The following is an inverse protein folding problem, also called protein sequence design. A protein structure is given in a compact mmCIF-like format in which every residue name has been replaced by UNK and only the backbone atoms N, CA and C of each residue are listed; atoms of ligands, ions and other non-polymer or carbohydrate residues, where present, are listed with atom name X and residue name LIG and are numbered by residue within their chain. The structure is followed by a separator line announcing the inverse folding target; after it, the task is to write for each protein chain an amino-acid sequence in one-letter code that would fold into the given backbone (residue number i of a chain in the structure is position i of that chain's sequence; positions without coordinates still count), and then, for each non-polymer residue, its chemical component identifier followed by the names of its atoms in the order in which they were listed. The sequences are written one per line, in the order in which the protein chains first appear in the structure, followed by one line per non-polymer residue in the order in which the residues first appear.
data_IF_329234021144
#
_entry.id   IF_329234021144
#
_cell.length_a   1.000
_cell.length_b   1.000
_cell.length_c   1.000
_cell.angle_alpha   90.00
_cell.angle_beta   90.00
_cell.angle_gamma   90.00
#
_symmetry.space_group_name_H-M   'P 1'
#
loop_
_entity.id
_entity.type
_entity.pdbx_description
1 polymer ?
#
# COMPACT_ATOMS: atom_id res chain seq x y z
N UNK A 1 -56.79 11.91 0.71
CA UNK A 1 -55.41 11.52 0.24
C UNK A 1 -53.97 12.18 1.09
N UNK A 2 -53.50 11.03 2.27
CA UNK A 2 -52.86 11.89 2.96
C UNK A 2 -51.33 11.12 2.30
N UNK A 3 -50.25 12.18 2.05
CA UNK A 3 -49.04 11.87 1.33
C UNK A 3 -48.46 11.50 3.15
N UNK A 4 -47.97 10.31 3.02
CA UNK A 4 -47.00 10.12 3.95
C UNK A 4 -45.72 10.30 3.59
N UNK A 5 -44.98 10.98 4.62
CA UNK A 5 -43.52 11.42 4.36
C UNK A 5 -42.42 9.85 4.12
N UNK A 6 -41.68 9.92 3.39
CA UNK A 6 -41.01 8.90 3.28
C UNK A 6 -39.47 9.27 4.20
N UNK A 7 -39.55 8.48 4.89
CA UNK A 7 -38.31 8.70 6.05
C UNK A 7 -37.81 8.40 5.34
N UNK A 8 -36.60 8.59 4.35
CA UNK A 8 -35.65 8.07 4.07
C UNK A 8 -34.93 8.24 5.54
N UNK A 9 -34.34 7.58 5.89
CA UNK A 9 -32.88 7.07 7.12
C UNK A 9 -32.13 7.70 6.57
N UNK A 10 -31.40 8.66 7.22
CA UNK A 10 -30.06 9.25 6.79
C UNK A 10 -29.39 7.94 6.83
N UNK A 11 -29.20 7.81 5.65
CA UNK A 11 -27.88 6.63 6.23
C UNK A 11 -26.55 7.42 6.89
N UNK A 12 -26.46 6.62 8.14
CA UNK A 12 -25.04 7.25 8.94
C UNK A 12 -23.57 7.03 7.63
N UNK A 13 -22.96 8.10 7.90
CA UNK A 13 -21.71 7.91 7.19
C UNK A 13 -20.63 7.50 7.34
N UNK A 14 -20.85 7.08 8.87
CA UNK A 14 -19.77 5.75 8.77
C UNK A 14 -20.00 4.22 7.89
N UNK A 15 -21.28 4.32 7.89
CA UNK A 15 -21.93 3.06 7.58
C UNK A 15 -21.69 2.84 6.09
N UNK A 16 -21.48 3.95 5.61
CA UNK A 16 -21.44 4.46 3.98
C UNK A 16 -20.12 4.10 3.95
N UNK A 17 -19.18 4.77 4.74
CA UNK A 17 -17.90 4.61 4.52
C UNK A 17 -17.15 2.74 4.71
N UNK A 18 -17.60 2.32 5.51
CA UNK A 18 -17.19 1.26 5.95
C UNK A 18 -17.81 -0.25 4.82
N UNK A 19 -19.34 0.41 4.08
CA UNK A 19 -19.48 -0.28 2.92
C UNK A 19 -18.85 -0.36 1.78
N UNK A 20 -18.48 0.92 1.56
CA UNK A 20 -17.69 1.55 0.20
C UNK A 20 -16.26 0.84 0.50
N UNK A 21 -15.62 0.88 1.54
CA UNK A 21 -14.63 0.58 2.12
C UNK A 21 -14.14 -0.99 1.71
N UNK A 22 -14.80 -2.16 2.48
CA UNK A 22 -15.23 -3.16 2.39
C UNK A 22 -15.02 -3.86 1.25
N UNK A 23 -16.32 -3.30 -0.06
CA UNK A 23 -16.57 -3.48 -0.92
C UNK A 23 -15.05 -3.08 -1.85
N UNK A 24 -14.44 -2.46 -1.81
CA UNK A 24 -13.46 -1.68 -2.61
C UNK A 24 -12.03 -2.94 -2.03
N UNK A 25 -12.31 -2.89 -0.59
CA UNK A 25 -11.15 -4.09 -0.56
C UNK A 25 -11.25 -5.61 -1.17
N UNK A 26 -12.24 -5.94 -0.78
CA UNK A 26 -12.79 -7.67 -1.61
C UNK A 26 -12.69 -7.63 -2.98
N UNK A 27 -12.88 -6.03 -3.90
CA UNK A 27 -12.89 -6.41 -5.40
C UNK A 27 -11.13 -6.40 -5.70
N UNK A 28 -10.74 -5.26 -4.71
CA UNK A 28 -9.07 -5.65 -4.78
C UNK A 28 -8.98 -6.71 -5.05
N UNK A 29 -8.53 -7.45 -3.59
CA UNK A 29 -8.26 -8.59 -3.34
C UNK A 29 -8.78 -9.77 -4.40
N UNK A 30 -9.66 -9.83 -4.95
CA UNK A 30 -10.82 -10.60 -6.59
C UNK A 30 -9.53 -10.29 -8.06
N UNK A 31 -9.17 -8.93 -7.34
CA UNK A 31 -8.29 -8.35 -8.67
C UNK A 31 -7.21 -9.11 -8.96
N UNK A 32 -6.69 -8.94 -7.76
CA UNK A 32 -5.16 -9.53 -7.31
C UNK A 32 -4.88 -10.64 -7.77
N UNK A 33 -6.01 -11.82 -7.21
CA UNK A 33 -6.15 -13.07 -7.11
C UNK A 33 -6.36 -13.95 -8.85
N UNK A 34 -7.47 -13.04 -9.25
CA UNK A 34 -7.82 -13.67 -10.38
C UNK A 34 -7.25 -13.37 -11.55
N UNK A 35 -6.89 -11.64 -11.26
CA UNK A 35 -6.03 -11.02 -12.85
C UNK A 35 -4.82 -10.73 -12.71
N UNK A 36 -4.57 -10.27 -11.34
CA UNK A 36 -3.02 -9.44 -11.62
C UNK A 36 -2.01 -10.51 -11.67
N UNK A 37 -2.45 -11.36 -10.52
CA UNK A 37 -0.79 -12.60 -10.77
C UNK A 37 -0.64 -13.36 -12.05
N UNK A 38 -1.26 -13.99 -13.00
CA UNK A 38 -1.15 -14.21 -13.62
C UNK A 38 -1.11 -13.28 -14.96
N UNK A 39 -0.89 -12.33 -14.94
CA UNK A 39 -0.78 -10.99 -16.20
C UNK A 39 0.86 -11.29 -16.47
N UNK A 40 1.11 -10.59 -17.70
CA UNK A 40 2.26 -10.58 -17.83
C UNK A 40 2.75 -9.00 -17.32
N UNK A 41 2.07 -7.94 -17.55
CA UNK A 41 2.30 -6.62 -16.49
C UNK A 41 2.55 -6.76 -15.44
N UNK A 42 2.05 -7.72 -14.69
CA UNK A 42 2.36 -7.65 -12.95
C UNK A 42 3.88 -8.38 -13.10
N UNK A 43 4.29 -9.62 -13.57
CA UNK A 43 5.46 -10.06 -13.64
C UNK A 43 6.77 -8.52 -14.23
N UNK A 44 6.32 -8.13 -15.29
CA UNK A 44 7.08 -7.03 -15.31
C UNK A 44 7.33 -5.53 -14.35
N UNK A 45 6.33 -5.51 -13.95
CA UNK A 45 6.09 -4.57 -12.39
C UNK A 45 7.33 -5.30 -11.35
N UNK A 46 7.11 -6.61 -10.98
CA UNK A 46 7.56 -7.27 -9.78
C UNK A 46 8.81 -7.35 -10.42
N UNK A 47 9.57 -7.68 -11.67
CA UNK A 47 10.87 -7.04 -12.00
C UNK A 47 11.62 -5.93 -12.35
N UNK A 48 10.43 -4.56 -12.47
CA UNK A 48 10.80 -4.00 -12.23
C UNK A 48 11.44 -3.39 -10.72
N UNK A 49 10.60 -3.84 -9.69
CA UNK A 49 10.90 -3.94 -8.35
C UNK A 49 11.99 -4.66 -7.59
N UNK A 50 12.54 -5.51 -8.60
CA UNK A 50 13.83 -6.28 -8.29
C UNK A 50 15.06 -5.62 -8.54
N UNK A 51 14.90 -5.04 -10.10
CA UNK A 51 15.73 -4.20 -10.46
C UNK A 51 15.98 -3.04 -9.99
N UNK A 52 14.96 -2.22 -9.34
CA UNK A 52 15.41 -1.35 -8.16
C UNK A 52 15.93 -1.23 -6.94
N UNK A 53 15.51 -2.62 -6.05
CA UNK A 53 15.78 -2.82 -4.86
C UNK A 53 16.96 -3.30 -5.50
N UNK A 54 17.99 -4.32 -6.19
CA UNK A 54 19.23 -4.59 -6.73
C UNK A 54 20.03 -3.27 -6.51
N UNK A 55 19.41 -2.06 -7.30
CA UNK A 55 19.99 -1.29 -7.74
C UNK A 55 20.46 -0.46 -6.30
N UNK A 56 19.41 -0.59 -4.99
CA UNK A 56 19.55 -0.24 -3.79
C UNK A 56 20.46 -0.95 -3.15
N UNK A 57 20.52 -2.23 -3.45
CA UNK A 57 21.50 -3.11 -2.67
C UNK A 57 22.90 -2.76 -3.19
N UNK A 58 23.12 -2.55 -4.40
CA UNK A 58 24.46 -2.56 -5.06
C UNK A 58 25.08 -1.42 -4.58
N UNK A 59 24.56 -0.29 -4.10
CA UNK A 59 25.48 0.82 -3.64
C UNK A 59 25.96 0.37 -2.27
N UNK A 60 25.78 -0.73 -1.57
CA UNK A 60 26.22 -1.58 -0.58
C UNK A 60 27.34 -2.41 -0.94
N UNK A 61 26.72 -3.35 -1.56
CA UNK A 61 27.10 -5.04 -1.49
C UNK A 61 27.57 -5.13 -3.04
N UNK A 62 29.06 -5.23 -3.15
CA UNK A 62 29.59 -5.54 -4.76
C UNK A 62 28.51 -7.24 -5.31
N UNK A 63 29.08 -6.84 -6.39
CA UNK A 63 28.33 -8.32 -7.28
C UNK A 63 27.20 -8.78 -7.12
N UNK A 64 26.08 -8.12 -7.05
CA UNK A 64 24.73 -7.48 -7.32
C UNK A 64 24.76 -8.23 -8.51
N UNK A 65 23.34 -9.16 -8.74
CA UNK A 65 22.95 -9.74 -10.24
C UNK A 65 21.39 -9.28 -9.85
N UNK A 66 20.80 -9.55 -10.74
CA UNK A 66 19.07 -8.99 -11.13
C UNK A 66 18.86 -9.74 -12.39
N UNK A 67 17.75 -11.24 -12.10
CA UNK A 67 17.26 -12.15 -13.04
C UNK A 67 15.74 -12.10 -12.62
N UNK A 68 15.58 -11.37 -13.68
CA UNK A 68 13.64 -11.50 -13.74
C UNK A 68 13.38 -11.42 -12.01
N UNK A 69 12.92 -11.63 -11.47
CA UNK A 69 12.74 -11.22 -9.62
C UNK A 69 13.05 -11.48 -8.98
N UNK A 70 14.84 -12.11 -9.45
CA UNK A 70 15.47 -12.37 -8.06
C UNK A 70 16.88 -11.59 -8.51
N UNK A 71 16.76 -10.93 -6.91
CA UNK A 71 18.20 -10.79 -6.50
C UNK A 71 19.06 -10.57 -5.83
N UNK A 72 20.49 -11.55 -6.45
CA UNK A 72 21.28 -12.05 -5.93
C UNK A 72 22.65 -11.51 -5.63
N UNK A 73 23.30 -12.27 -4.78
CA UNK A 73 24.76 -11.68 -4.43
C UNK A 73 25.84 -13.10 -3.25
N UNK A 74 26.76 -12.61 -4.18
CA UNK A 74 27.84 -13.77 -2.55
C UNK A 74 27.13 -13.99 -1.01
N UNK A 75 26.30 -12.75 -1.07
CA UNK A 75 25.92 -12.76 0.91
C UNK A 75 24.27 -13.43 0.58
N UNK A 76 23.58 -13.01 -0.02
CA UNK A 76 22.30 -13.39 -0.25
C UNK A 76 21.71 -13.65 -1.34
N UNK A 77 20.39 -14.51 -1.62
CA UNK A 77 19.70 -14.23 -2.65
C UNK A 77 18.28 -13.99 -2.33
N UNK A 78 17.40 -13.48 -2.71
CA UNK A 78 16.12 -13.02 -2.24
C UNK A 78 14.91 -13.16 -3.39
N UNK A 79 14.19 -13.31 -3.88
CA UNK A 79 13.27 -13.71 -5.13
C UNK A 79 12.17 -13.00 -4.63
N UNK A 80 11.65 -11.33 -4.62
CA UNK A 80 10.62 -10.78 -5.22
C UNK A 80 9.13 -11.36 -5.85
N UNK A 81 8.41 -11.64 -4.98
CA UNK A 81 7.07 -12.82 -4.87
C UNK A 81 6.03 -11.90 -4.42
N UNK A 82 4.80 -12.70 -4.42
CA UNK A 82 3.51 -12.14 -3.68
C UNK A 82 3.79 -12.31 -2.63
N UNK A 83 3.29 -10.64 -2.04
CA UNK A 83 3.56 -10.29 -0.71
C UNK A 83 4.84 -9.64 -0.25
N UNK A 84 5.50 -9.43 -1.43
CA UNK A 84 7.08 -8.20 -1.76
C UNK A 84 6.53 -7.23 -2.63
N UNK A 85 5.32 -6.93 -3.34
CA UNK A 85 4.87 -5.97 -3.67
C UNK A 85 4.32 -4.69 -3.51
N UNK A 86 4.07 -4.39 -2.57
CA UNK A 86 3.02 -4.00 -1.92
C UNK A 86 2.12 -3.13 -1.73
N UNK A 87 1.13 -4.41 -2.81
CA UNK A 87 -0.18 -4.13 -3.61
C UNK A 87 -1.26 -3.87 -2.87
N UNK A 88 -1.33 -4.64 -1.85
CA UNK A 88 -2.42 -4.75 -0.88
C UNK A 88 -2.46 -3.56 0.55
N UNK A 89 -1.05 -3.03 0.55
CA UNK A 89 -1.25 -2.21 1.38
C UNK A 89 -1.43 -0.60 0.54
N UNK A 90 -1.09 -0.51 -0.62
CA UNK A 90 -1.46 0.28 -1.74
C UNK A 90 -3.12 0.19 -1.69
N UNK A 91 -3.75 -0.76 -1.88
CA UNK A 91 -5.41 -0.96 -2.49
C UNK A 91 -5.53 -0.40 -0.99
N UNK A 92 -5.54 -1.18 -0.16
CA UNK A 92 -6.40 -0.81 1.26
C UNK A 92 -6.32 0.64 1.77
N UNK A 93 -5.21 1.45 1.16
CA UNK A 93 -4.42 2.64 1.43
C UNK A 93 -6.05 3.56 0.71
N UNK A 94 -5.69 3.13 -0.87
CA UNK A 94 -6.34 3.55 -1.97
C UNK A 94 -8.39 3.50 -1.42
N UNK A 95 -8.13 2.37 -0.94
CA UNK A 95 -9.77 2.56 -0.79
C UNK A 95 -10.38 2.80 0.35
N UNK A 96 -9.38 3.42 1.26
CA UNK A 96 -9.81 4.12 2.40
C UNK A 96 -9.74 5.46 2.06
N UNK A 97 -8.91 5.78 0.73
CA UNK A 97 -9.41 7.37 0.69
C UNK A 97 -10.34 7.61 -0.16
N UNK A 98 -10.31 6.62 -1.21
CA UNK A 98 -11.49 6.82 -1.86
C UNK A 98 -12.65 6.81 -1.28
N UNK A 99 -13.25 5.91 -0.14
CA UNK A 99 -14.50 6.05 0.51
C UNK A 99 -14.67 6.79 1.41
N UNK A 100 -13.51 7.60 1.78
CA UNK A 100 -13.80 8.81 3.08
C UNK A 100 -14.13 9.75 2.19
N UNK A 101 -15.39 10.81 2.91
CA UNK A 101 -15.75 12.09 2.08
C UNK A 101 -14.96 13.77 2.10
N UNK A 102 -14.36 13.58 1.01
CA UNK A 102 -13.56 14.64 0.97
C UNK A 102 -13.30 15.01 -0.59
N UNK A 103 -12.75 16.24 -0.94
CA UNK A 103 -12.79 16.63 -2.41
C UNK A 103 -11.99 15.67 -3.24
N UNK A 104 -12.22 15.49 -4.83
CA UNK A 104 -11.68 14.58 -5.94
C UNK A 104 -10.27 14.80 -6.10
N UNK A 105 -9.83 16.47 -6.38
CA UNK A 105 -8.78 17.03 -5.91
C UNK A 105 -7.49 16.10 -4.88
N UNK A 106 -8.35 16.50 -3.19
CA UNK A 106 -7.24 15.97 -2.34
C UNK A 106 -7.83 14.44 -1.78
N UNK A 107 -8.45 13.53 -3.14
CA UNK A 107 -8.02 12.44 -3.09
C UNK A 107 -7.32 11.83 -4.37
N UNK A 108 -7.11 12.54 -5.23
CA UNK A 108 -6.39 12.43 -6.28
C UNK A 108 -4.86 12.41 -5.69
N UNK A 109 -4.52 13.32 -4.91
CA UNK A 109 -3.02 13.94 -4.48
C UNK A 109 -2.77 12.88 -3.03
N UNK A 110 -3.93 12.53 -2.11
CA UNK A 110 -3.55 12.20 -1.26
C UNK A 110 -3.12 10.21 -1.89
N UNK A 111 -3.49 9.84 -2.89
CA UNK A 111 -3.59 8.03 -3.35
C UNK A 111 -2.09 8.40 -4.17
N UNK A 112 -1.56 9.54 -5.06
CA UNK A 112 -0.68 9.50 -5.48
C UNK A 112 0.66 9.54 -4.79
N UNK A 113 0.50 10.65 -3.22
CA UNK A 113 1.23 10.48 -1.95
C UNK A 113 1.32 9.63 -1.75
N UNK A 114 0.71 8.94 -1.38
CA UNK A 114 0.56 7.60 -0.77
C UNK A 114 0.73 6.66 -1.19
N UNK A 115 1.00 6.15 -2.24
CA UNK A 115 0.94 5.06 -3.25
C UNK A 115 2.86 5.42 -3.46
N UNK A 116 3.49 6.73 -3.19
CA UNK A 116 5.03 7.05 -3.52
C UNK A 116 5.33 6.80 -1.52
N UNK A 117 4.99 7.12 -0.87
CA UNK A 117 5.12 6.89 0.39
C UNK A 117 5.30 5.42 0.73
N UNK A 118 4.17 4.55 0.30
CA UNK A 118 4.04 2.68 0.87
C UNK A 118 4.64 2.26 -0.24
N UNK A 119 5.23 2.83 -1.55
CA UNK A 119 6.43 1.72 -2.32
C UNK A 119 7.57 2.28 -1.59
N UNK A 120 7.91 3.57 -1.27
CA UNK A 120 9.34 3.73 -0.55
C UNK A 120 9.43 2.64 0.83
N UNK A 121 8.95 2.54 1.63
CA UNK A 121 8.46 1.85 3.26
C UNK A 121 9.13 0.45 2.00
N UNK A 122 8.19 -0.04 1.51
CA UNK A 122 8.58 -1.57 0.96
C UNK A 122 10.11 -1.94 0.29
N UNK A 123 10.29 -0.56 -0.48
CA UNK A 123 11.90 -0.86 -0.97
C UNK A 123 12.80 -1.05 0.61
N UNK A 124 12.28 -0.02 1.35
CA UNK A 124 13.08 -0.29 2.81
C UNK A 124 12.73 -1.99 3.10
N UNK A 125 11.93 -2.21 3.45
CA UNK A 125 11.11 -3.98 3.53
C UNK A 125 12.63 -4.84 2.77
N UNK A 126 12.33 -4.68 1.61
CA UNK A 126 13.02 -6.00 0.60
C UNK A 126 14.85 -5.53 0.74
N UNK A 127 15.14 -4.51 0.60
CA UNK A 127 16.23 -4.19 1.17
C UNK A 127 16.76 -4.19 2.76
N UNK A 128 16.06 -4.12 3.56
CA UNK A 128 16.56 -4.69 4.99
C UNK A 128 16.15 -6.04 4.94
N UNK A 129 15.45 -6.76 4.42
CA UNK A 129 14.84 -8.51 4.66
C UNK A 129 16.33 -9.05 3.65
N UNK A 130 16.95 -8.69 2.74
CA UNK A 130 18.23 -9.11 1.82
C UNK A 130 19.24 -8.98 3.33
N UNK A 131 19.54 -7.68 3.50
CA UNK A 131 20.61 -7.66 4.54
C UNK A 131 20.48 -9.03 5.96
N UNK A 132 19.08 -8.95 6.38
CA UNK A 132 18.85 -9.50 7.47
C UNK A 132 19.05 -11.17 7.03
N UNK A 133 18.79 -11.58 5.54
CA UNK A 133 18.87 -12.76 5.45
C UNK A 133 20.48 -13.37 5.19
N UNK A 134 20.97 -12.26 4.61
CA UNK A 134 22.22 -12.31 4.34
C UNK A 134 23.71 -12.10 5.74
N UNK A 135 23.49 -11.79 6.36
CA UNK A 135 24.06 -11.54 7.72
C UNK A 135 23.34 -11.80 9.19
N UNK A 136 22.07 -12.27 9.40
CA UNK A 136 20.79 -12.29 10.52
C UNK A 136 20.37 -13.46 10.08
N UNK A 137 20.83 -14.76 9.40
CA UNK A 137 19.66 -15.28 8.91
C UNK A 137 18.29 -16.34 9.40
N UNK A 138 19.20 -16.39 11.10
CA UNK A 138 18.32 -17.11 11.41
C UNK A 138 16.94 -15.82 12.43
N UNK A 139 16.72 -14.76 12.09
CA UNK A 139 16.00 -13.56 12.46
C UNK A 139 14.88 -13.16 10.74
N UNK A 140 15.45 -13.83 9.82
CA UNK A 140 15.13 -13.55 8.38
C UNK A 140 13.28 -14.10 8.50
N UNK A 141 12.86 -14.43 8.78
CA UNK A 141 11.58 -15.68 8.53
C UNK A 141 10.55 -14.67 9.41
N UNK A 142 10.97 -14.36 10.53
CA UNK A 142 10.26 -13.42 11.46
C UNK A 142 10.30 -11.98 11.15
N UNK A 143 11.40 -11.79 10.71
CA UNK A 143 11.22 -10.26 9.94
C UNK A 143 10.64 -9.91 8.83
N UNK A 144 10.65 -11.22 7.93
CA UNK A 144 9.24 -11.39 6.74
C UNK A 144 7.96 -11.41 7.04
N UNK A 145 7.67 -12.35 8.08
CA UNK A 145 6.44 -13.05 8.05
C UNK A 145 5.74 -11.72 8.96
N UNK A 146 6.30 -11.37 10.48
CA UNK A 146 5.65 -10.86 11.35
C UNK A 146 6.19 -8.85 11.68
N UNK A 147 7.36 -8.54 11.42
CA UNK A 147 7.87 -7.24 11.85
C UNK A 147 7.87 -6.50 10.57
N UNK A 148 7.84 -6.82 9.26
CA UNK A 148 7.60 -5.82 8.04
C UNK A 148 6.85 -6.18 7.99
N UNK A 149 5.41 -6.75 8.31
CA UNK A 149 3.92 -6.88 7.96
C UNK A 149 3.31 -5.60 8.53
N UNK A 150 3.91 -6.04 10.19
CA UNK A 150 3.68 -4.86 11.45
C UNK A 150 3.62 -3.74 10.96
N UNK A 151 4.87 -3.54 10.18
CA UNK A 151 5.77 -2.09 10.06
C UNK A 151 4.97 -1.93 8.81
N UNK A 152 4.52 -2.10 7.94
CA UNK A 152 3.92 -1.79 6.49
C UNK A 152 2.72 -1.35 7.26
N UNK A 153 1.90 -1.90 7.83
CA UNK A 153 0.59 -1.53 8.43
C UNK A 153 0.55 -0.31 8.59
N UNK A 154 1.44 -0.57 10.11
CA UNK A 154 1.32 1.19 10.92
C UNK A 154 2.64 2.25 9.90
N UNK A 155 2.78 2.08 8.81
CA UNK A 155 3.00 3.07 7.66
C UNK A 155 1.92 3.33 7.01
N UNK A 156 1.04 2.58 6.83
CA UNK A 156 0.22 2.79 5.89
C UNK A 156 -0.88 3.63 6.55
N UNK A 157 -1.14 2.89 7.67
CA UNK A 157 -2.46 3.41 8.92
C UNK A 157 -2.05 5.13 8.88
N UNK A 158 -0.89 5.49 9.53
CA UNK A 158 0.07 6.69 9.64
C UNK A 158 0.27 7.52 7.86
N UNK A 159 0.06 7.51 6.86
CA UNK A 159 -0.42 7.84 5.95
C UNK A 159 -1.74 7.93 5.61
N UNK A 160 -2.62 7.37 6.18
CA UNK A 160 -4.11 7.31 6.05
C UNK A 160 -4.30 8.66 7.25
N UNK A 161 -4.20 8.32 8.10
CA UNK A 161 -4.11 9.47 9.47
C UNK A 161 -3.51 10.49 9.27
N UNK A 162 -2.39 11.12 8.41
CA UNK A 162 -2.11 12.26 8.14
C UNK A 162 -3.02 12.87 7.15
N UNK A 163 -3.31 12.08 5.82
CA UNK A 163 -3.89 12.27 5.23
C UNK A 163 -5.40 13.04 5.80
N UNK A 164 -6.29 12.10 6.22
CA UNK A 164 -7.19 12.64 6.65
C UNK A 164 -7.53 13.98 7.54
N UNK A 165 -6.23 13.89 8.45
CA UNK A 165 -6.30 15.07 9.35
C UNK A 165 -6.15 16.12 8.48
N UNK A 166 -5.38 16.33 7.22
CA UNK A 166 -5.48 17.26 6.23
C UNK A 166 -6.87 17.62 5.22
N UNK A 167 -7.26 16.11 5.37
CA UNK A 167 -8.76 16.32 4.21
C UNK A 167 -9.78 17.02 5.05
N UNK A 168 -9.82 16.89 6.50
CA UNK A 168 -10.87 17.11 7.61
C UNK A 168 -10.70 18.83 7.85
N UNK A 169 -8.92 19.40 7.82
CA UNK A 169 -8.33 20.68 8.12
C UNK A 169 -9.11 21.37 7.15
N UNK A 170 -9.15 21.41 5.75
CA UNK A 170 -9.68 21.88 4.49
C UNK A 170 -11.24 22.52 4.40
N UNK A 171 -11.75 21.07 5.13
CA UNK A 171 -13.41 21.27 5.36
C UNK A 171 -13.98 21.85 6.29
N UNK A 172 -12.94 22.09 7.39
CA UNK A 172 -13.38 22.73 8.16
C UNK A 172 -12.60 24.47 8.60
N UNK A 173 -11.69 24.38 7.91
CA UNK A 173 -10.84 25.84 7.69
C UNK A 173 -11.91 26.72 6.72
N UNK A 174 -12.02 26.45 5.58
CA UNK A 174 -13.02 27.19 4.67
C UNK A 174 -14.44 27.81 5.21
N UNK A 175 -14.98 27.33 6.27
CA UNK A 175 -16.49 27.45 6.96
C UNK A 175 -16.22 28.30 7.84
N UNK A 176 -15.22 29.07 8.32
CA UNK A 176 -14.96 30.11 9.10
C UNK A 176 -15.15 31.23 8.74
N UNK A 177 -16.28 32.39 9.23
CA UNK A 177 -16.95 33.41 8.56
C UNK A 177 -15.55 34.91 8.86
N UNK A 178 -14.99 35.71 7.85
CA UNK A 178 -14.55 36.97 8.11
C UNK A 178 -14.82 37.56 8.85
#
# INVERSE_FOLDING_TARGET
MSDAPTTETPEDPWIRFTLIFAALAVISELVYYGIALESAWFRDYLAWVARASGWLVSLVVAGVQVDGTAVTSGVFAVEIGRGCDAYRMCALFTAAVVAFPARAVLKVWGIALGLVWLNLWNFVRIVGLFFIGGYARSHFERSHEIYFPIFLIAMTVTAWVVWVRRATHERFGESAPA
#
